data_IF_763145644870
#
_entry.id   IF_763145644870
#
_cell.length_a   1.000
_cell.length_b   1.000
_cell.length_c   1.000
_cell.angle_alpha   90.00
_cell.angle_beta   90.00
_cell.angle_gamma   90.00
#
_symmetry.space_group_name_H-M   'P 1'
#
loop_
_entity.id
_entity.type
_entity.pdbx_description
1 polymer ?
#
# COMPACT_ATOMS: atom_id res chain seq x y z
N UNK A 1 -29.64 -7.35 3.38
CA UNK A 1 -28.20 -7.28 4.04
C UNK A 1 -27.05 -6.82 2.98
N UNK A 2 -26.27 -6.92 3.66
CA UNK A 2 -25.24 -6.10 2.13
C UNK A 2 -24.47 -7.46 1.27
N UNK A 3 -23.83 -6.81 0.08
CA UNK A 3 -23.53 -8.34 -0.66
C UNK A 3 -22.41 -8.91 0.34
N UNK A 4 -21.48 -8.71 0.69
CA UNK A 4 -20.19 -9.16 1.51
C UNK A 4 -20.75 -9.64 2.26
N UNK A 5 -21.76 -9.61 3.27
CA UNK A 5 -22.46 -10.02 4.05
C UNK A 5 -23.44 -11.73 3.33
N UNK A 6 -24.03 -11.40 2.43
CA UNK A 6 -24.22 -12.36 2.35
C UNK A 6 -23.63 -13.31 1.19
N UNK A 7 -22.11 -13.08 0.58
CA UNK A 7 -21.14 -13.53 0.18
C UNK A 7 -20.80 -14.90 1.52
N UNK A 8 -20.45 -13.57 2.67
CA UNK A 8 -20.01 -14.98 4.20
C UNK A 8 -20.82 -15.79 4.14
N UNK A 9 -22.08 -15.70 4.78
CA UNK A 9 -22.85 -16.20 5.02
C UNK A 9 -23.47 -18.03 4.16
N UNK A 10 -23.20 -16.94 2.46
CA UNK A 10 -23.42 -18.32 1.43
C UNK A 10 -21.93 -19.00 1.78
N UNK A 11 -20.63 -18.30 1.24
CA UNK A 11 -19.68 -19.58 1.57
C UNK A 11 -19.32 -20.04 2.82
N UNK A 12 -19.66 -19.51 3.46
CA UNK A 12 -19.29 -19.81 5.24
C UNK A 12 -19.71 -20.62 5.52
N UNK A 13 -20.90 -20.44 6.00
CA UNK A 13 -22.29 -21.01 6.73
C UNK A 13 -23.05 -21.76 6.01
N UNK A 14 -23.40 -21.55 4.60
CA UNK A 14 -24.51 -22.88 3.96
C UNK A 14 -23.77 -23.37 3.11
N UNK A 15 -22.94 -23.67 2.01
CA UNK A 15 -22.32 -23.82 0.84
C UNK A 15 -21.33 -25.13 1.21
N UNK A 16 -20.83 -24.84 2.83
CA UNK A 16 -20.18 -26.20 3.29
C UNK A 16 -21.47 -27.42 3.88
N UNK A 17 -22.44 -26.92 3.87
CA UNK A 17 -23.06 -28.20 4.36
C UNK A 17 -23.76 -29.18 3.02
N UNK A 18 -23.34 -28.76 1.86
CA UNK A 18 -23.14 -29.65 0.85
C UNK A 18 -22.54 -30.91 0.53
N UNK A 19 -21.15 -30.72 1.72
CA UNK A 19 -20.11 -30.96 1.57
C UNK A 19 -19.64 -32.95 2.27
N UNK A 20 -20.84 -33.38 2.68
CA UNK A 20 -20.87 -34.50 3.39
C UNK A 20 -20.51 -35.32 2.12
N UNK A 21 -20.81 -35.26 0.97
CA UNK A 21 -21.07 -36.13 -0.15
C UNK A 21 -19.40 -35.88 -1.24
N UNK A 22 -18.72 -35.35 -0.73
CA UNK A 22 -17.68 -34.95 -1.46
C UNK A 22 -16.38 -34.22 -0.94
N UNK A 23 -15.20 -34.96 -0.74
CA UNK A 23 -13.98 -34.18 -0.40
C UNK A 23 -13.43 -33.11 -1.56
N UNK A 24 -13.53 -31.57 -1.06
CA UNK A 24 -13.43 -30.73 -2.04
C UNK A 24 -11.97 -31.47 -2.43
N UNK A 25 -11.71 -31.53 -3.95
CA UNK A 25 -10.28 -31.29 -4.51
C UNK A 25 -10.18 -29.61 -5.30
N UNK A 26 -9.35 -28.90 -4.14
CA UNK A 26 -9.21 -27.77 -4.35
C UNK A 26 -8.93 -27.46 -5.82
N UNK A 27 -9.03 -26.47 -6.52
CA UNK A 27 -7.95 -26.36 -7.82
C UNK A 27 -6.89 -27.15 -8.32
N UNK A 28 -6.44 -27.59 -9.09
CA UNK A 28 -5.00 -27.95 -9.92
C UNK A 28 -4.35 -26.56 -10.22
N UNK A 29 -4.35 -25.60 -9.42
CA UNK A 29 -3.03 -24.64 -9.49
C UNK A 29 -1.88 -25.19 -9.37
N UNK A 30 -1.46 -25.62 -10.22
CA UNK A 30 0.11 -26.17 -10.35
C UNK A 30 1.54 -25.66 -10.34
N UNK A 31 1.46 -24.28 -9.78
CA UNK A 31 2.53 -23.68 -10.14
C UNK A 31 2.76 -22.91 -8.79
N UNK A 32 2.25 -22.88 -8.09
CA UNK A 32 2.46 -22.07 -6.62
C UNK A 32 3.11 -22.73 -5.46
N UNK A 33 4.10 -22.90 -4.94
CA UNK A 33 4.85 -23.96 -3.81
C UNK A 33 4.05 -23.69 -2.51
N UNK A 34 3.30 -22.43 -2.05
CA UNK A 34 2.30 -22.49 -1.22
C UNK A 34 1.29 -23.76 -1.05
N UNK A 35 0.54 -23.08 -2.04
CA UNK A 35 -0.82 -24.45 -2.67
C UNK A 35 -0.25 -26.00 -2.56
N UNK A 36 0.94 -26.15 -3.25
CA UNK A 36 1.40 -27.62 -2.89
C UNK A 36 1.49 -27.87 -1.57
N UNK A 37 1.69 -27.44 -0.16
CA UNK A 37 1.60 -28.03 1.13
C UNK A 37 0.49 -27.69 1.56
N UNK A 38 -0.58 -27.16 0.96
CA UNK A 38 -2.37 -27.32 0.91
C UNK A 38 -3.15 -28.39 0.26
N UNK A 39 -2.48 -28.87 -0.60
CA UNK A 39 -3.01 -30.35 -1.77
C UNK A 39 -2.45 -31.62 -0.69
N UNK A 40 -1.24 -31.24 -0.05
CA UNK A 40 -1.02 -32.54 0.90
C UNK A 40 -1.71 -32.92 2.25
N UNK A 41 -3.10 -32.44 2.23
CA UNK A 41 -4.00 -33.18 3.02
C UNK A 41 -3.46 -32.82 4.28
N UNK A 42 -2.76 -31.78 4.71
CA UNK A 42 -2.73 -30.93 6.12
C UNK A 42 -4.16 -31.06 6.40
N UNK A 43 -4.50 -31.94 7.27
CA UNK A 43 -6.09 -31.55 7.77
C UNK A 43 -6.53 -30.12 7.77
N UNK A 44 -7.23 -29.46 7.32
CA UNK A 44 -7.50 -27.95 7.55
C UNK A 44 -8.10 -27.45 8.69
N UNK A 45 -7.55 -27.33 9.53
CA UNK A 45 -7.87 -27.45 11.33
C UNK A 45 -9.02 -26.37 11.30
N UNK A 46 -10.05 -26.68 11.49
CA UNK A 46 -11.13 -26.07 11.13
C UNK A 46 -11.41 -25.04 12.89
N UNK A 47 -10.31 -24.41 13.46
CA UNK A 47 -9.67 -23.73 14.19
C UNK A 47 -10.38 -22.34 14.39
N UNK A 48 -11.20 -22.01 13.34
CA UNK A 48 -11.95 -20.61 13.08
C UNK A 48 -13.60 -20.96 13.70
N UNK A 49 -13.89 -21.88 13.93
CA UNK A 49 -15.65 -22.62 14.06
C UNK A 49 -15.42 -22.88 15.95
N UNK A 50 -15.77 -22.41 16.46
CA UNK A 50 -16.38 -22.18 18.06
C UNK A 50 -16.07 -24.35 18.48
N UNK A 51 -15.47 -24.63 19.16
CA UNK A 51 -14.47 -25.99 19.24
C UNK A 51 -15.87 -26.79 19.84
N UNK A 52 -17.16 -27.40 19.29
CA UNK A 52 -17.70 -28.16 19.66
C UNK A 52 -19.27 -27.99 18.74
N UNK A 53 -19.48 -27.20 17.85
CA UNK A 53 -20.69 -26.83 17.19
C UNK A 53 -20.41 -27.95 16.04
N UNK A 54 -21.50 -28.75 15.89
CA UNK A 54 -21.62 -29.62 14.43
C UNK A 54 -21.76 -28.65 13.23
N UNK A 55 -21.21 -28.85 11.74
CA UNK A 55 -22.27 -28.17 10.72
C UNK A 55 -23.58 -28.32 10.92
N UNK A 56 -23.92 -27.21 10.53
CA UNK A 56 -25.42 -27.24 11.03
C UNK A 56 -25.96 -28.20 9.40
N UNK A 57 -26.26 -29.07 10.03
CA UNK A 57 -26.78 -30.08 9.46
C UNK A 57 -28.12 -30.27 8.54
N UNK A 58 -27.74 -30.25 7.03
CA UNK A 58 -29.04 -30.33 5.99
C UNK A 58 -28.37 -29.82 4.83
N UNK A 59 -29.81 -29.70 3.66
CA UNK A 59 -29.01 -29.26 2.44
C UNK A 59 -28.79 -27.63 2.61
N UNK A 60 -28.01 -27.16 1.84
CA UNK A 60 -27.35 -25.90 1.68
C UNK A 60 -28.76 -24.83 1.42
N UNK A 61 -28.82 -24.05 1.83
CA UNK A 61 -30.16 -22.75 1.52
C UNK A 61 -30.22 -22.36 -0.42
N UNK A 62 -31.14 -22.51 -0.70
CA UNK A 62 -31.31 -22.53 -2.07
C UNK A 62 -31.02 -21.17 -2.81
N UNK A 63 -30.74 -20.00 -1.92
CA UNK A 63 -30.43 -18.36 -1.94
C UNK A 63 -28.71 -18.85 -2.17
N UNK A 64 -28.19 -19.39 -1.06
CA UNK A 64 -26.60 -20.03 -1.41
C UNK A 64 -25.98 -20.52 -2.99
N UNK A 65 -26.96 -21.77 -3.05
CA UNK A 65 -26.89 -22.26 -4.51
C UNK A 65 -26.86 -21.19 -5.65
N UNK A 66 -28.39 -20.70 -5.39
CA UNK A 66 -27.90 -19.05 -6.68
C UNK A 66 -27.01 -18.54 -6.62
N UNK A 67 -26.38 -18.17 -5.22
CA UNK A 67 -24.74 -17.29 -5.03
C UNK A 67 -23.68 -17.77 -5.56
N UNK A 68 -23.16 -19.28 -5.38
CA UNK A 68 -22.74 -20.21 -5.94
C UNK A 68 -23.08 -19.99 -7.56
N UNK A 69 -23.80 -20.26 -7.79
CA UNK A 69 -23.64 -20.12 -9.55
C UNK A 69 -23.54 -19.23 -10.34
N UNK A 70 -24.24 -18.25 -9.85
CA UNK A 70 -23.61 -16.62 -10.10
C UNK A 70 -21.96 -16.18 -9.91
N UNK A 71 -21.71 -17.07 -8.98
CA UNK A 71 -19.88 -16.96 -8.93
C UNK A 71 -19.10 -17.35 -9.76
N UNK A 72 -19.61 -18.27 -10.33
CA UNK A 72 -19.11 -19.56 -11.16
C UNK A 72 -19.11 -18.84 -12.66
N UNK A 73 -20.28 -18.46 -13.02
CA UNK A 73 -20.97 -17.38 -14.33
C UNK A 73 -19.97 -16.30 -14.12
N UNK A 74 -19.30 -15.46 -13.39
CA UNK A 74 -18.30 -14.35 -13.08
C UNK A 74 -17.58 -14.78 -12.76
N UNK A 75 -16.89 -15.99 -12.80
CA UNK A 75 -15.71 -16.15 -12.87
C UNK A 75 -15.20 -17.00 -14.44
N UNK A 76 -16.19 -17.47 -14.93
CA UNK A 76 -15.71 -18.05 -16.27
C UNK A 76 -15.92 -16.86 -17.38
N UNK A 77 -16.85 -15.31 -17.19
CA UNK A 77 -16.99 -14.72 -17.86
C UNK A 77 -15.47 -14.28 -17.66
N UNK A 78 -14.94 -13.47 -16.17
CA UNK A 78 -13.54 -12.95 -16.16
C UNK A 78 -12.41 -13.59 -16.61
N UNK A 79 -11.95 -15.01 -16.47
CA UNK A 79 -11.52 -15.88 -17.39
C UNK A 79 -11.44 -15.56 -18.84
N UNK A 80 -12.27 -15.72 -18.93
CA UNK A 80 -12.65 -15.87 -21.05
C UNK A 80 -11.76 -13.92 -21.11
N UNK A 81 -12.84 -12.72 -20.92
CA UNK A 81 -11.92 -11.40 -20.80
C UNK A 81 -10.49 -10.90 -20.14
N UNK A 82 -10.43 -12.28 -19.69
CA UNK A 82 -8.41 -11.79 -19.33
C UNK A 82 -7.63 -12.34 -20.58
N UNK A 83 -8.14 -13.48 -21.65
CA UNK A 83 -7.19 -14.07 -22.35
C UNK A 83 -8.05 -13.37 -23.59
N UNK A 84 -8.91 -11.85 -23.39
CA UNK A 84 -9.16 -11.17 -24.72
C UNK A 84 -10.41 -11.81 -25.35
N UNK A 85 -10.66 -12.68 -25.08
CA UNK A 85 -11.98 -13.55 -25.72
C UNK A 85 -13.34 -13.20 -25.64
N UNK A 86 -13.54 -12.10 -24.18
CA UNK A 86 -14.92 -11.41 -24.18
C UNK A 86 -14.57 -10.40 -23.63
N UNK A 87 -15.45 -9.30 -23.66
CA UNK A 87 -15.91 -8.02 -23.05
C UNK A 87 -15.58 -8.18 -21.67
N UNK A 88 -15.05 -7.42 -21.05
CA UNK A 88 -15.13 -7.28 -19.63
C UNK A 88 -16.38 -6.99 -18.64
N UNK A 89 -17.19 -7.43 -17.86
CA UNK A 89 -18.78 -7.01 -17.17
C UNK A 89 -18.00 -6.06 -15.95
N UNK A 90 -17.34 -5.94 -16.06
CA UNK A 90 -17.35 -4.99 -14.45
C UNK A 90 -16.30 -3.87 -15.16
N UNK A 91 -17.36 -2.38 -14.67
CA UNK A 91 -17.18 -1.04 -15.13
C UNK A 91 -16.23 -0.81 -14.06
N UNK A 92 -14.83 -0.29 -14.69
CA UNK A 92 -13.89 0.30 -13.40
C UNK A 92 -13.68 1.84 -13.99
N UNK A 93 -14.34 2.49 -14.80
CA UNK A 93 -14.56 3.90 -14.49
C UNK A 93 -15.12 4.27 -13.61
N UNK A 94 -15.80 4.23 -12.41
CA UNK A 94 -16.06 4.77 -11.23
C UNK A 94 -14.02 5.08 -10.11
N UNK A 95 -13.13 3.98 -10.69
CA UNK A 95 -12.73 3.90 -9.53
C UNK A 95 -11.31 5.05 -10.09
N UNK A 96 -10.77 5.69 -9.20
CA UNK A 96 -9.74 6.83 -9.79
C UNK A 96 -8.14 6.15 -9.05
N UNK A 97 -8.08 5.10 -10.30
CA UNK A 97 -6.43 4.19 -10.53
C UNK A 97 -5.48 5.35 -10.58
N UNK A 98 -4.50 5.22 -9.98
CA UNK A 98 -3.37 6.64 -10.03
C UNK A 98 -2.54 5.87 -11.49
N UNK A 99 -2.48 6.17 -12.63
CA UNK A 99 -1.72 4.84 -13.78
C UNK A 99 -0.19 5.83 -13.55
N UNK A 100 0.23 7.08 -12.96
CA UNK A 100 0.53 8.13 -13.50
C UNK A 100 2.40 7.70 -14.08
N UNK A 101 2.77 6.82 -13.62
CA UNK A 101 4.46 6.63 -13.55
C UNK A 101 4.71 5.22 -14.85
N UNK A 102 3.71 4.26 -15.37
CA UNK A 102 3.92 2.95 -16.35
C UNK A 102 3.50 3.19 -17.47
N UNK A 103 4.37 2.94 -18.77
CA UNK A 103 3.77 2.90 -19.70
C UNK A 103 2.11 1.89 -20.47
N UNK A 104 1.58 2.07 -20.79
CA UNK A 104 -0.10 1.54 -21.36
C UNK A 104 0.10 -0.22 -21.38
N UNK A 105 1.26 -1.02 -21.61
CA UNK A 105 1.45 -1.94 -21.54
C UNK A 105 1.91 -2.68 -20.24
N UNK A 106 1.95 -1.91 -19.35
CA UNK A 106 2.25 -2.57 -18.19
C UNK A 106 0.78 -2.59 -17.27
N UNK A 107 -0.25 -1.47 -17.52
CA UNK A 107 -1.26 -1.45 -16.82
C UNK A 107 -2.17 -2.63 -17.36
N UNK A 108 -2.17 -2.84 -18.49
CA UNK A 108 -3.02 -3.95 -19.53
C UNK A 108 -2.72 -5.03 -19.18
N UNK A 109 -1.31 -5.88 -18.64
CA UNK A 109 -0.90 -6.95 -17.83
C UNK A 109 -0.87 -7.25 -16.55
N UNK A 110 -1.41 -5.72 -15.52
CA UNK A 110 -1.76 -6.30 -14.32
C UNK A 110 -3.19 -6.15 -14.15
N UNK A 111 -4.20 -5.50 -15.16
CA UNK A 111 -5.43 -5.46 -14.56
C UNK A 111 -5.83 -6.84 -15.66
N UNK A 112 -5.08 -7.98 -16.77
CA UNK A 112 -5.56 -8.93 -16.72
C UNK A 112 -5.24 -10.18 -15.96
N UNK A 113 -4.02 -9.96 -15.52
CA UNK A 113 -4.13 -10.47 -13.80
C UNK A 113 -4.88 -10.49 -12.64
N UNK A 114 -5.34 -8.87 -12.64
CA UNK A 114 -6.04 -8.76 -11.27
C UNK A 114 -7.71 -9.53 -11.74
N UNK A 115 -7.84 -9.24 -13.47
CA UNK A 115 -9.14 -9.98 -13.56
C UNK A 115 -9.11 -11.45 -13.53
N UNK A 116 -8.47 -12.00 -13.73
CA UNK A 116 -8.17 -13.80 -13.51
C UNK A 116 -8.14 -14.08 -11.87
N UNK A 117 -7.61 -13.08 -11.07
CA UNK A 117 -7.67 -13.55 -9.38
C UNK A 117 -8.88 -13.00 -8.78
N UNK A 118 -9.73 -12.07 -9.81
CA UNK A 118 -10.92 -11.43 -9.10
C UNK A 118 -11.54 -12.16 -8.07
N UNK A 119 -11.83 -13.62 -8.67
CA UNK A 119 -13.11 -14.51 -8.24
C UNK A 119 -12.16 -15.08 -6.95
N UNK A 120 -11.10 -15.57 -6.78
CA UNK A 120 -10.30 -15.90 -5.98
C UNK A 120 -10.40 -15.08 -4.32
N UNK A 121 -10.50 -14.00 -4.97
CA UNK A 121 -10.23 -12.45 -4.13
C UNK A 121 -12.05 -12.30 -3.49
N UNK A 122 -12.75 -12.57 -3.83
CA UNK A 122 -14.38 -12.62 -3.54
C UNK A 122 -14.24 -13.40 -2.73
N UNK A 123 -14.33 -14.76 -2.65
CA UNK A 123 -14.43 -15.80 -2.01
C UNK A 123 -13.39 -15.70 -0.33
N UNK A 124 -12.12 -15.39 -0.78
CA UNK A 124 -11.10 -14.93 0.05
C UNK A 124 -11.63 -13.75 1.17
N UNK A 125 -12.12 -12.56 0.65
CA UNK A 125 -13.05 -11.35 1.60
C UNK A 125 -13.88 -12.22 1.95
N UNK A 126 -14.88 -13.07 1.97
CA UNK A 126 -16.23 -13.65 2.10
C UNK A 126 -15.87 -14.28 3.71
N UNK A 127 -14.75 -15.02 3.30
CA UNK A 127 -13.86 -15.96 4.56
C UNK A 127 -13.23 -14.74 5.19
N UNK A 128 -12.23 -14.27 5.05
CA UNK A 128 -11.46 -13.29 5.55
C UNK A 128 -11.70 -12.31 5.93
N UNK A 129 -11.04 -11.33 5.25
CA UNK A 129 -11.19 -9.92 4.95
C UNK A 129 -10.83 -9.57 3.57
N UNK A 130 -11.75 -8.15 3.44
CA UNK A 130 -11.60 -7.67 2.14
C UNK A 130 -10.04 -7.37 1.50
N UNK A 131 -9.60 -7.37 0.46
CA UNK A 131 -8.31 -7.33 -0.18
C UNK A 131 -8.38 -5.65 0.95
N UNK A 132 -7.30 -5.57 1.69
CA UNK A 132 -6.12 -4.60 2.42
C UNK A 132 -5.59 -3.41 1.44
N UNK A 133 -5.81 -2.45 1.30
CA UNK A 133 -4.81 -1.04 0.74
C UNK A 133 -4.52 -0.39 1.22
N UNK A 134 -2.58 -0.96 1.60
CA UNK A 134 -1.64 -0.04 2.46
C UNK A 134 -2.04 1.43 1.86
N UNK A 135 -1.54 2.34 2.35
CA UNK A 135 -1.51 4.16 2.44
C UNK A 135 -1.10 4.31 0.94
N UNK A 136 -0.26 5.80 0.96
CA UNK A 136 0.44 6.06 -0.77
C UNK A 136 2.25 5.54 -0.69
N UNK A 137 2.03 5.77 -1.66
CA UNK A 137 3.97 5.55 -1.80
C UNK A 137 4.63 6.06 -0.65
N UNK A 138 5.38 5.17 -0.29
CA UNK A 138 6.05 5.27 1.07
C UNK A 138 8.00 5.33 0.76
N UNK A 139 8.20 6.68 1.14
CA UNK A 139 9.67 7.47 0.98
C UNK A 139 10.55 7.28 2.38
N UNK A 140 11.29 6.87 2.24
CA UNK A 140 12.21 6.95 3.05
C UNK A 140 13.55 7.28 2.84
N UNK A 141 14.43 8.18 3.71
CA UNK A 141 15.78 8.66 3.37
C UNK A 141 16.97 7.49 3.22
N UNK A 142 17.80 7.45 2.16
CA UNK A 142 18.60 6.47 2.32
C UNK A 142 19.42 6.82 3.59
N UNK A 143 19.80 5.69 4.44
CA UNK A 143 20.62 5.56 5.42
C UNK A 143 22.19 5.04 5.09
N UNK A 144 22.95 6.02 5.80
CA UNK A 144 24.00 5.71 5.73
C UNK A 144 24.71 4.14 6.77
N UNK A 145 25.97 3.76 6.68
CA UNK A 145 26.30 2.59 7.12
C UNK A 145 26.56 2.60 8.92
N UNK A 146 26.20 3.72 9.29
CA UNK A 146 25.84 4.58 10.61
C UNK A 146 24.13 4.67 10.97
N UNK A 147 23.55 4.08 10.11
CA UNK A 147 22.16 4.58 10.63
C UNK A 147 22.24 5.88 10.86
N UNK A 148 22.40 7.11 10.09
CA UNK A 148 22.05 8.24 9.87
C UNK A 148 21.28 8.35 8.50
N UNK A 149 21.20 9.42 8.42
CA UNK A 149 20.54 10.09 6.97
C UNK A 149 21.92 10.05 6.04
N UNK A 150 21.85 9.48 4.94
CA UNK A 150 23.31 9.97 4.19
C UNK A 150 22.97 11.18 3.45
N UNK A 151 23.50 11.81 3.88
CA UNK A 151 23.83 13.33 2.65
C UNK A 151 24.98 12.99 1.27
N UNK A 152 24.34 13.50 0.06
CA UNK A 152 25.37 12.96 -0.80
C UNK A 152 25.60 14.08 -1.38
N UNK A 153 26.45 14.12 -2.42
CA UNK A 153 26.57 15.32 -3.63
C UNK A 153 27.10 15.05 -4.86
N UNK A 154 26.65 15.65 -5.75
CA UNK A 154 26.82 14.88 -6.89
C UNK A 154 28.13 15.89 -7.25
N UNK A 155 29.10 14.98 -7.76
CA UNK A 155 30.92 14.90 -7.94
C UNK A 155 30.60 15.23 -9.80
N UNK A 156 30.83 16.41 -9.82
CA UNK A 156 31.45 16.45 -11.52
C UNK A 156 32.95 15.85 -12.45
N UNK A 157 32.71 14.96 -12.84
CA UNK A 157 34.56 14.40 -13.60
C UNK A 157 34.39 14.97 -14.45
N UNK A 158 35.44 15.50 -15.19
CA UNK A 158 35.72 15.48 -16.78
C UNK A 158 35.48 14.03 -17.48
N UNK A 159 35.03 14.03 -18.89
CA UNK A 159 34.85 12.69 -19.39
C UNK A 159 35.36 13.05 -20.91
N UNK A 160 35.80 14.26 -20.92
CA UNK A 160 36.73 14.37 -22.44
C UNK A 160 36.30 15.95 -22.90
N UNK A 161 37.09 16.53 -24.08
CA UNK A 161 36.68 17.74 -24.85
C UNK A 161 36.06 17.57 -25.83
N UNK A 162 34.94 18.36 -26.33
CA UNK A 162 33.85 18.22 -27.08
C UNK A 162 34.71 18.77 -28.42
N UNK A 163 34.02 18.62 -29.97
CA UNK A 163 35.20 19.64 -30.85
C UNK A 163 35.17 20.67 -30.78
N UNK A 164 34.68 21.55 -30.10
CA UNK A 164 34.53 23.13 -29.37
C UNK A 164 35.59 23.39 -28.80
N UNK A 165 36.48 22.56 -28.14
CA UNK A 165 37.08 22.66 -26.92
C UNK A 165 36.53 22.94 -25.95
N UNK A 166 35.64 22.89 -25.34
CA UNK A 166 34.57 23.16 -24.18
C UNK A 166 34.77 21.28 -23.37
N UNK A 167 35.14 21.29 -21.90
CA UNK A 167 35.12 20.23 -21.72
C UNK A 167 33.63 19.71 -21.36
N UNK A 168 33.76 18.02 -21.36
CA UNK A 168 32.36 17.32 -21.48
C UNK A 168 32.28 16.93 -19.85
N UNK A 169 31.52 17.14 -18.46
CA UNK A 169 31.10 16.52 -17.43
C UNK A 169 30.23 15.58 -17.16
N UNK A 170 30.85 14.56 -16.59
CA UNK A 170 29.79 13.47 -16.33
C UNK A 170 29.33 13.79 -14.41
N UNK A 171 28.35 13.36 -14.36
CA UNK A 171 28.07 14.08 -12.86
C UNK A 171 27.20 12.25 -12.41
N UNK A 172 28.39 12.85 -11.03
CA UNK A 172 27.81 11.26 -10.06
C UNK A 172 28.28 11.65 -8.98
N UNK A 173 26.76 10.57 -7.76
CA UNK A 173 26.03 10.88 -6.72
C UNK A 173 27.44 10.37 -5.36
N UNK A 174 27.64 11.06 -4.92
CA UNK A 174 28.41 9.77 -3.61
C UNK A 174 28.07 10.88 -1.98
N UNK A 175 28.48 9.73 -1.19
CA UNK A 175 28.37 10.27 0.09
C UNK A 175 29.63 11.32 0.51
N UNK A 176 29.00 11.96 0.59
CA UNK A 176 29.56 13.09 1.90
C UNK A 176 30.43 13.30 3.31
N UNK A 177 31.66 13.20 3.18
CA UNK A 177 32.17 12.75 4.16
C UNK A 177 33.07 13.58 5.30
N UNK A 178 32.85 15.02 5.15
CA UNK A 178 33.28 15.76 5.44
C UNK A 178 32.25 17.07 5.93
N UNK A 179 31.67 16.99 7.08
CA UNK A 179 31.08 18.32 7.41
C UNK A 179 31.89 19.88 7.33
N UNK A 180 31.56 20.60 6.69
CA UNK A 180 31.96 21.85 6.76
C UNK A 180 32.82 22.24 5.73
N UNK A 181 33.43 22.29 4.59
CA UNK A 181 33.81 23.26 3.24
C UNK A 181 32.98 24.25 3.05
N UNK A 182 33.32 25.78 3.16
CA UNK A 182 32.25 26.47 2.25
C UNK A 182 31.67 26.11 0.86
N UNK A 183 31.96 25.06 0.92
CA UNK A 183 31.93 24.95 -0.84
C UNK A 183 30.39 23.74 -1.06
N UNK A 184 30.25 23.74 0.07
CA UNK A 184 29.05 22.36 0.81
C UNK A 184 27.19 23.08 -0.18
N UNK A 185 27.62 23.64 -1.63
CA UNK A 185 26.64 23.87 -2.66
C UNK A 185 26.46 22.40 -3.46
N UNK A 186 24.92 21.94 -3.39
CA UNK A 186 24.58 21.01 -3.91
C UNK A 186 24.64 19.82 -3.18
N UNK A 187 24.37 19.31 -1.61
CA UNK A 187 24.50 18.83 -0.91
C UNK A 187 22.61 18.60 -0.81
N UNK A 188 22.30 17.20 -0.77
CA UNK A 188 20.90 16.34 -0.73
C UNK A 188 20.99 15.19 -0.50
N UNK A 189 19.86 14.37 0.09
CA UNK A 189 19.17 13.39 0.04
C UNK A 189 18.87 12.77 -0.50
N UNK A 190 19.22 11.74 -0.71
CA UNK A 190 18.68 10.32 -1.61
C UNK A 190 17.14 9.74 -0.31
N UNK A 191 16.38 9.77 -0.91
CA UNK A 191 15.20 8.91 -0.93
C UNK A 191 14.92 7.56 -1.70
N UNK A 192 14.67 6.62 -0.99
CA UNK A 192 14.62 5.36 -1.43
C UNK A 192 12.92 4.87 -1.17
N UNK A 193 12.45 4.11 -2.30
CA UNK A 193 11.05 4.32 -2.26
C UNK A 193 10.60 2.97 -1.56
N UNK A 194 10.25 2.80 -0.37
CA UNK A 194 10.09 1.78 0.65
C UNK A 194 8.84 1.19 -0.20
N UNK A 195 7.54 1.64 -0.32
CA UNK A 195 6.74 0.78 -0.92
C UNK A 195 7.24 1.74 -2.50
N UNK A 196 6.28 1.01 -4.01
CA UNK A 196 6.57 1.72 -4.56
C UNK A 196 4.97 2.36 -5.51
N UNK A 197 5.62 2.95 -6.76
CA UNK A 197 4.15 3.22 -7.63
C UNK A 197 3.45 2.13 -8.07
N UNK A 198 4.07 1.25 -8.03
CA UNK A 198 3.64 -0.53 -9.20
C UNK A 198 3.13 -1.15 -7.78
N UNK A 199 3.17 -1.18 -6.72
CA UNK A 199 2.36 -1.97 -5.42
C UNK A 199 1.54 -1.41 -4.69
N UNK A 200 1.57 0.16 -5.15
CA UNK A 200 0.34 0.47 -4.98
C UNK A 200 -0.87 0.53 -5.99
N UNK A 201 -0.15 0.40 -7.44
CA UNK A 201 -1.28 0.67 -8.46
C UNK A 201 -1.80 -0.92 -8.64
N UNK A 202 -1.21 -1.82 -8.41
CA UNK A 202 -1.51 -3.35 -8.17
C UNK A 202 -2.58 -3.40 -6.96
N UNK A 203 -2.56 -2.75 -5.75
CA UNK A 203 -3.42 -2.79 -4.51
C UNK A 203 -4.80 -2.03 -4.96
N UNK A 204 -4.29 -0.91 -5.65
CA UNK A 204 -5.30 0.05 -6.02
C UNK A 204 -6.89 -1.06 -7.04
N UNK A 205 -5.78 -1.71 -8.08
CA UNK A 205 -6.53 -2.10 -9.50
C UNK A 205 -7.02 -3.58 -8.36
N UNK A 206 -6.21 -4.33 -7.94
CA UNK A 206 -6.84 -5.78 -6.89
C UNK A 206 -8.23 -5.19 -6.24
N UNK A 207 -8.68 -4.24 -5.48
CA UNK A 207 -9.43 -3.21 -4.56
C UNK A 207 -10.92 -3.08 -5.61
N UNK A 208 -10.31 -2.72 -6.56
CA UNK A 208 -11.55 -2.13 -7.41
C UNK A 208 -11.73 -3.09 -8.56
N UNK A 209 -11.50 -4.05 -8.84
CA UNK A 209 -11.96 -5.12 -9.46
C UNK A 209 -12.82 -5.87 -8.32
N UNK A 210 -12.87 -6.45 -7.26
CA UNK A 210 -12.87 -7.20 -6.07
C UNK A 210 -14.51 -6.36 -5.78
N UNK A 211 -14.10 -4.79 -5.16
CA UNK A 211 -15.48 -3.87 -5.52
C UNK A 211 -16.12 -3.97 -6.51
N UNK A 212 -16.09 -3.47 -7.64
CA UNK A 212 -16.69 -3.70 -9.15
C UNK A 212 -17.32 -4.90 -9.27
N UNK A 213 -17.08 -6.37 -8.95
CA UNK A 213 -17.58 -7.32 -8.78
C UNK A 213 -18.71 -7.30 -7.87
N UNK A 214 -18.32 -7.03 -6.63
CA UNK A 214 -19.55 -6.96 -5.70
C UNK A 214 -20.45 -5.94 -6.30
N UNK A 215 -20.49 -5.04 -7.21
CA UNK A 215 -21.57 -3.81 -7.75
C UNK A 215 -22.34 -4.99 -8.42
N UNK A 216 -21.16 -5.85 -9.28
CA UNK A 216 -22.04 -6.71 -10.73
C UNK A 216 -22.89 -7.33 -10.27
N UNK A 217 -22.58 -7.91 -8.71
CA UNK A 217 -23.25 -9.25 -8.15
C UNK A 217 -24.64 -8.52 -7.48
N UNK A 218 -24.91 -7.73 -7.42
CA UNK A 218 -26.31 -7.25 -6.62
C UNK A 218 -27.36 -7.39 -7.77
N UNK A 219 -26.92 -6.57 -8.95
CA UNK A 219 -28.66 -6.83 -9.51
C UNK A 219 -28.39 -7.95 -10.61
N UNK A 220 -27.43 -9.09 -10.03
CA UNK A 220 -27.52 -10.33 -10.64
C UNK A 220 -28.22 -11.14 -9.36
N UNK A 221 -28.04 -10.71 -8.25
CA UNK A 221 -28.66 -11.89 -7.30
C UNK A 221 -30.19 -10.65 -6.65
N UNK A 222 -30.46 -9.78 -7.05
CA UNK A 222 -32.13 -9.37 -7.07
C UNK A 222 -33.22 -10.05 -6.88
N UNK A 223 -32.87 -11.41 -7.37
CA UNK A 223 -34.21 -12.53 -7.58
C UNK A 223 -34.05 -13.66 -6.26
N UNK A 224 -32.95 -13.81 -5.35
CA UNK A 224 -33.12 -14.50 -4.24
C UNK A 224 -34.43 -14.22 -3.40
N UNK A 225 -34.73 -15.57 -2.63
CA UNK A 225 -36.14 -15.42 -1.88
C UNK A 225 -36.22 -15.43 -1.10
N UNK A 226 -35.20 -14.88 -0.43
CA UNK A 226 -34.95 -15.47 1.52
C UNK A 226 -34.51 -13.56 1.59
N UNK A 227 -33.35 -13.40 0.80
CA UNK A 227 -32.23 -12.33 1.07
C UNK A 227 -32.51 -11.56 0.47
N UNK A 228 -33.01 -10.13 0.44
CA UNK A 228 -32.61 -8.96 -0.31
C UNK A 228 -31.04 -8.77 0.42
N UNK A 229 -30.33 -8.28 -1.15
CA UNK A 229 -28.85 -8.15 -1.34
C UNK A 229 -28.89 -6.27 -1.47
N UNK A 230 -27.87 -5.52 -0.80
CA UNK A 230 -27.87 -4.33 -0.96
C UNK A 230 -26.62 -3.99 -1.12
N UNK A 231 -26.62 -2.68 -1.69
CA UNK A 231 -25.02 -2.58 -2.02
C UNK A 231 -23.80 -2.72 -0.99
N UNK A 232 -22.31 -2.62 -1.73
CA UNK A 232 -21.08 -3.30 -1.40
C UNK A 232 -21.05 -1.53 -0.39
N UNK A 233 -20.80 -2.33 1.18
CA UNK A 233 -20.57 -1.52 2.41
C UNK A 233 -19.17 -0.87 2.37
N UNK A 234 -18.14 -1.41 1.86
CA UNK A 234 -16.52 -1.13 1.59
C UNK A 234 -17.04 0.29 0.68
N UNK A 235 -16.59 1.27 0.81
CA UNK A 235 -16.10 2.80 -0.18
C UNK A 235 -15.81 2.31 -1.45
N UNK A 236 -16.24 3.21 -2.68
CA UNK A 236 -15.17 2.93 -3.85
C UNK A 236 -14.41 3.08 -4.24
N UNK A 237 -13.49 3.90 -3.21
CA UNK A 237 -12.24 4.47 -3.47
C UNK A 237 -11.08 5.01 -2.19
N UNK A 238 -10.95 3.65 -1.37
CA UNK A 238 -10.61 3.93 0.56
C UNK A 238 -9.72 4.83 0.44
N UNK A 239 -8.55 4.83 -0.69
CA UNK A 239 -7.40 5.57 -0.97
C UNK A 239 -7.18 7.20 -0.84
N UNK A 240 -8.73 7.05 -1.87
CA UNK A 240 -8.79 8.99 -1.80
C UNK A 240 -9.70 9.48 -0.50
N UNK A 241 -10.24 8.46 0.56
CA UNK A 241 -10.43 9.58 1.41
C UNK A 241 -9.58 9.25 2.29
N UNK A 242 -9.40 10.73 3.03
CA UNK A 242 -7.88 11.08 3.91
C UNK A 242 -8.63 9.86 5.32
N UNK A 243 -7.64 9.53 5.25
CA UNK A 243 -7.60 8.45 6.81
C UNK A 243 -8.17 10.19 8.07
N UNK A 244 -8.58 9.07 8.18
CA UNK A 244 -8.97 10.95 9.34
C UNK A 244 -8.03 9.96 10.23
N UNK A 245 -6.97 10.72 9.95
CA UNK A 245 -5.71 11.10 11.17
C UNK A 245 -6.41 11.63 12.73
N UNK A 246 -6.59 10.82 13.83
CA UNK A 246 -6.93 11.41 14.65
C UNK A 246 -5.46 11.86 14.89
N UNK A 247 -5.51 12.75 14.49
CA UNK A 247 -4.48 13.88 14.76
C UNK A 247 -3.72 14.14 16.10
N UNK A 248 -3.10 12.97 16.69
CA UNK A 248 -2.53 12.92 17.98
C UNK A 248 -2.13 14.25 18.50
N UNK A 249 -2.73 15.07 19.06
CA UNK A 249 -2.70 16.38 19.30
C UNK A 249 -1.09 16.73 19.47
N UNK A 250 -0.71 17.56 18.38
CA UNK A 250 0.40 18.02 18.23
C UNK A 250 1.24 18.47 19.67
N UNK A 251 2.26 17.52 19.92
CA UNK A 251 2.81 17.98 21.44
C UNK A 251 3.19 19.37 21.64
N UNK A 252 2.71 19.57 22.67
CA UNK A 252 2.31 21.27 22.70
C UNK A 252 3.68 22.08 22.32
N UNK A 253 4.07 22.66 21.30
CA UNK A 253 5.21 23.66 21.17
C UNK A 253 5.21 24.85 21.76
N UNK A 254 4.37 25.21 22.86
CA UNK A 254 4.39 25.94 24.07
C UNK A 254 5.50 25.23 24.91
N UNK A 255 6.87 26.33 25.05
CA UNK A 255 7.48 25.47 26.24
C UNK A 255 6.58 25.19 27.55
N UNK A 256 6.84 23.95 27.74
CA UNK A 256 6.36 23.53 29.04
C UNK A 256 6.91 24.22 29.82
N UNK A 257 6.69 25.42 30.36
CA UNK A 257 6.87 26.08 31.62
C UNK A 257 7.09 25.24 32.27
N UNK A 258 8.18 24.63 32.48
CA UNK A 258 8.72 23.83 33.92
C UNK A 258 8.29 24.50 35.07
N UNK A 259 7.31 24.14 35.66
CA UNK A 259 7.14 24.40 36.96
C UNK A 259 8.47 24.44 37.60
N UNK A 260 9.61 24.97 37.84
CA UNK A 260 10.17 24.90 38.62
C UNK A 260 9.90 24.45 40.09
N UNK A 261 9.50 22.92 39.68
CA UNK A 261 9.54 22.54 41.38
C UNK A 261 11.10 23.20 41.99
N UNK A 262 10.59 24.06 42.88
CA UNK A 262 12.19 24.47 43.98
C UNK A 262 12.62 23.53 44.68
N UNK A 263 13.50 22.54 43.69
CA UNK A 263 14.61 22.29 44.02
C UNK A 263 15.77 23.15 44.48
N UNK A 264 15.80 23.32 45.41
CA UNK A 264 16.61 23.83 46.06
C UNK A 264 17.72 23.06 46.29
N UNK A 265 18.16 22.75 45.26
CA UNK A 265 19.84 23.07 44.78
C UNK A 265 20.84 23.68 45.91
N UNK A 266 20.55 23.36 47.05
CA UNK A 266 21.86 23.98 47.76
C UNK A 266 23.14 23.52 47.51
N UNK A 267 24.13 25.04 47.00
CA UNK A 267 25.26 24.64 46.70
C UNK A 267 25.97 24.54 45.75
N UNK A 268 25.66 24.57 44.85
CA UNK A 268 26.90 24.54 43.29
C UNK A 268 26.86 25.86 42.72
N UNK A 269 27.33 26.72 43.04
CA UNK A 269 27.71 27.85 42.15
C UNK A 269 27.60 27.53 40.86
N UNK A 270 27.41 27.92 39.74
CA UNK A 270 27.72 27.98 38.44
C UNK A 270 28.90 28.45 38.13
N UNK A 271 29.89 28.35 37.92
CA UNK A 271 30.83 28.28 37.38
C UNK A 271 30.68 29.61 35.86
N UNK A 272 30.99 31.37 36.17
CA UNK A 272 30.29 31.90 35.31
C UNK A 272 30.83 31.39 33.80
N UNK A 273 29.99 31.42 33.41
CA UNK A 273 30.32 31.15 31.62
C UNK A 273 31.18 32.56 31.35
N UNK A 274 32.42 31.97 30.95
CA UNK A 274 33.66 32.74 30.07
C UNK A 274 32.36 33.32 28.55
N UNK A 275 32.32 34.98 28.90
CA UNK A 275 31.38 35.55 27.78
C UNK A 275 32.66 34.97 26.48
N UNK A 276 31.78 34.01 25.91
CA UNK A 276 32.61 33.92 24.31
C UNK A 276 33.13 35.72 23.88
N UNK A 277 34.17 36.12 22.83
CA UNK A 277 33.84 37.38 22.61
C UNK A 277 33.44 37.37 21.33
N UNK A 278 32.25 38.02 21.92
CA UNK A 278 31.01 38.36 20.34
C UNK A 278 32.45 39.28 19.10
N UNK A 279 32.05 38.56 18.23
CA UNK A 279 32.66 39.16 17.01
C UNK A 279 32.30 39.97 16.62
N UNK A 280 32.24 41.59 17.10
CA UNK A 280 31.91 42.47 16.05
C UNK A 280 32.63 42.76 14.86
N UNK A 281 31.48 42.31 13.92
CA UNK A 281 31.56 42.43 12.86
C UNK A 281 31.71 43.92 12.71
N UNK A 282 32.66 44.18 12.09
CA UNK A 282 33.02 45.81 11.57
C UNK A 282 32.73 45.99 10.56
N UNK A 283 31.82 46.61 10.22
CA UNK A 283 30.95 47.39 8.87
C UNK A 283 31.99 47.34 7.79
N UNK A 284 33.18 47.85 7.85
CA UNK A 284 34.01 47.47 6.70
C UNK A 284 34.74 46.80 6.41
N UNK A 285 34.96 45.69 7.15
CA UNK A 285 35.48 44.13 6.64
C UNK A 285 33.80 43.36 6.42
N UNK A 286 32.91 43.80 6.03
CA UNK A 286 31.90 42.99 5.09
C UNK A 286 31.90 43.57 3.64
N UNK A 287 32.16 42.86 3.16
CA UNK A 287 32.24 42.98 1.31
C UNK A 287 30.95 42.25 0.81
N UNK A 288 29.90 43.05 0.10
CA UNK A 288 28.75 42.52 -0.20
C UNK A 288 29.07 41.27 -1.67
N UNK A 289 28.08 40.62 -1.35
CA UNK A 289 28.45 39.38 -3.21
C UNK A 289 28.43 39.77 -4.36
N UNK A 290 28.15 41.23 -4.39
CA UNK A 290 28.16 42.04 -5.75
C UNK A 290 29.27 42.27 -6.11
N UNK A 291 30.34 42.32 -5.80
CA UNK A 291 31.66 43.06 -5.68
C UNK A 291 32.79 41.60 -5.96
N UNK A 292 32.65 41.00 -5.80
CA UNK A 292 33.71 39.57 -5.75
C UNK A 292 33.99 39.33 -7.85
N UNK A 293 35.11 40.32 -8.04
CA UNK A 293 35.07 40.24 -9.74
C UNK A 293 35.80 38.97 -9.60
N UNK A 294 35.71 38.23 -10.97
CA UNK A 294 36.70 36.96 -11.30
C UNK A 294 37.65 37.27 -10.61
#
# INVERSE_FOLDING_TARGET
MTIEDALRWAIRDELPKRRQDAPIRGPQCASDPVWRMVAMGGPVDNWSREPGMPPAMGDPHPDAITIEAHLQVLSETLKRAAVGSAVCPLDLSPYPIQVALRGKASLEVMSSAAMDATPSWLVTGAIRRPPEIAGGIEVEPVMAKNNKVAIWRTVHTTCGEGPDGKQWFTGHDEVATVKGDSRDTGLFCKLNYTRTGVEVLEEQLRYAYWHAALVYLVPALQFLTSIEVLPPKAPIAPWLEPEEEERAPLPNLRPRRHVERDRRVAGRRAAPLRASPVRKIDLRDWTPPTQRTA
#
